data_IF_979150248744
#
_entry.id   IF_979150248744
#
_cell.length_a   1.000
_cell.length_b   1.000
_cell.length_c   1.000
_cell.angle_alpha   90.00
_cell.angle_beta   90.00
_cell.angle_gamma   90.00
#
_symmetry.space_group_name_H-M   'P 1'
#
loop_
_entity.id
_entity.type
_entity.pdbx_description
1 polymer ?
#
# COMPACT_ATOMS: atom_id res chain seq x y z
N UNK A 1 -2.45 -20.70 5.07
CA UNK A 1 -3.98 -19.43 4.77
C UNK A 1 -3.92 -18.93 5.89
N UNK A 2 -4.26 -17.76 6.11
CA UNK A 2 -4.01 -16.30 7.35
C UNK A 2 -5.10 -15.10 6.82
N UNK A 3 -6.46 -15.23 7.51
CA UNK A 3 -7.29 -14.29 6.54
C UNK A 3 -7.73 -13.49 7.66
N UNK A 4 -8.48 -11.94 7.46
CA UNK A 4 -9.24 -11.79 8.37
C UNK A 4 -10.74 -11.97 8.55
N UNK A 5 -10.90 -11.78 9.73
CA UNK A 5 -12.14 -12.64 10.60
C UNK A 5 -13.49 -12.41 9.23
N UNK A 6 -13.61 -11.33 8.64
CA UNK A 6 -14.77 -10.93 7.64
C UNK A 6 -14.94 -11.81 6.47
N UNK A 7 -13.39 -12.29 6.19
CA UNK A 7 -13.45 -13.42 5.33
C UNK A 7 -14.10 -14.88 5.29
N UNK A 8 -13.86 -15.55 6.88
CA UNK A 8 -13.95 -16.53 7.41
C UNK A 8 -15.20 -17.31 6.53
N UNK A 9 -16.60 -16.77 6.14
CA UNK A 9 -17.75 -17.36 5.91
C UNK A 9 -17.59 -18.02 4.32
N UNK A 10 -17.22 -16.85 3.68
CA UNK A 10 -16.74 -16.85 1.98
C UNK A 10 -15.62 -17.86 2.31
N UNK A 11 -14.62 -18.60 3.00
CA UNK A 11 -14.01 -19.37 2.99
C UNK A 11 -14.56 -20.54 2.86
N UNK A 12 -15.12 -20.91 4.07
CA UNK A 12 -15.87 -22.28 4.85
C UNK A 12 -16.56 -22.24 3.20
N UNK A 13 -16.94 -22.19 3.09
CA UNK A 13 -18.04 -22.39 1.14
C UNK A 13 -17.17 -22.89 -0.02
N UNK A 14 -15.97 -22.60 0.41
CA UNK A 14 -14.47 -23.27 -0.19
C UNK A 14 -13.59 -24.12 0.20
N UNK A 15 -13.68 -24.57 1.52
CA UNK A 15 -12.71 -25.56 2.42
C UNK A 15 -12.11 -26.85 1.71
N UNK A 16 -13.23 -26.98 1.18
CA UNK A 16 -12.78 -29.18 1.00
C UNK A 16 -12.04 -28.26 -0.49
N UNK A 17 -12.62 -27.35 -1.32
CA UNK A 17 -11.38 -27.26 -2.53
C UNK A 17 -10.12 -26.66 -2.02
N UNK A 18 -9.98 -25.59 -0.99
CA UNK A 18 -8.70 -25.65 -0.44
C UNK A 18 -7.68 -26.85 0.18
N UNK A 19 -8.82 -27.43 0.80
CA UNK A 19 -7.95 -28.61 1.57
C UNK A 19 -7.18 -29.47 0.59
N UNK A 20 -8.35 -29.86 -0.84
CA UNK A 20 -7.93 -30.91 -1.58
C UNK A 20 -6.61 -30.23 -2.66
N UNK A 21 -6.41 -28.44 -2.70
CA UNK A 21 -5.37 -28.31 -2.94
C UNK A 21 -3.74 -28.16 -2.47
N UNK A 22 -4.31 -28.69 -0.96
CA UNK A 22 -2.88 -28.97 0.23
C UNK A 22 -3.02 -27.69 0.86
N UNK A 23 -4.08 -27.48 1.38
CA UNK A 23 -4.04 -26.19 2.66
C UNK A 23 -4.20 -26.45 3.61
N UNK A 24 -3.19 -26.82 4.34
CA UNK A 24 -3.25 -27.38 6.07
C UNK A 24 -4.13 -26.83 6.83
N UNK A 25 -3.73 -25.40 6.90
CA UNK A 25 -3.75 -24.62 8.11
C UNK A 25 -4.67 -23.40 7.55
N UNK A 26 -5.92 -22.86 8.81
CA UNK A 26 -6.80 -22.08 8.11
C UNK A 26 -6.75 -21.28 9.68
N UNK A 27 -5.74 -19.99 9.43
CA UNK A 27 -5.87 -19.06 10.40
C UNK A 27 -6.54 -17.72 10.37
N UNK A 28 -7.23 -17.36 11.18
CA UNK A 28 -8.10 -15.67 11.71
C UNK A 28 -7.58 -15.26 12.42
N UNK A 29 -7.13 -13.76 12.28
CA UNK A 29 -6.94 -12.34 13.06
C UNK A 29 -8.14 -12.61 13.95
N UNK A 30 -8.25 -13.63 14.97
CA UNK A 30 -9.05 -13.44 15.82
C UNK A 30 -9.90 -14.42 16.19
N UNK A 31 -10.49 -15.21 16.88
CA UNK A 31 -10.96 -16.34 17.41
C UNK A 31 -12.14 -16.80 16.28
N UNK A 32 -12.16 -17.68 15.87
CA UNK A 32 -13.41 -18.51 15.32
C UNK A 32 -14.13 -20.15 15.24
N UNK A 33 -14.93 -19.97 14.72
CA UNK A 33 -15.54 -21.62 15.55
C UNK A 33 -14.15 -22.81 14.89
N UNK A 34 -15.10 -24.42 14.89
CA UNK A 34 -14.67 -25.33 14.99
C UNK A 34 -13.07 -25.10 13.50
N UNK A 35 -12.21 -25.32 13.73
CA UNK A 35 -11.28 -25.78 12.22
C UNK A 35 -10.80 -24.34 11.88
N UNK A 36 -10.76 -23.49 12.56
CA UNK A 36 -9.44 -22.24 12.34
C UNK A 36 -9.04 -22.16 13.46
N UNK A 37 -7.42 -21.82 13.48
CA UNK A 37 -6.43 -21.48 14.10
C UNK A 37 -6.73 -19.90 14.53
N UNK A 38 -6.02 -19.57 15.81
CA UNK A 38 -6.61 -17.90 16.31
C UNK A 38 -4.90 -17.61 15.96
N UNK A 39 -4.89 -16.81 15.11
CA UNK A 39 -3.50 -15.88 15.02
C UNK A 39 -2.72 -15.28 16.35
N UNK A 40 -3.46 -14.15 16.96
CA UNK A 40 -2.59 -13.81 18.16
C UNK A 40 -2.15 -15.18 19.12
N UNK A 41 -2.89 -15.87 19.41
CA UNK A 41 -2.55 -17.17 20.29
C UNK A 41 -1.18 -18.29 19.67
N UNK A 42 -1.60 -17.98 18.12
CA UNK A 42 -0.49 -19.11 18.04
C UNK A 42 1.41 -18.25 17.76
N UNK A 43 1.02 -16.74 17.97
CA UNK A 43 2.28 -16.24 17.89
C UNK A 43 2.54 -15.55 19.35
N UNK A 44 1.58 -15.66 20.30
CA UNK A 44 1.63 -15.04 21.43
C UNK A 44 2.96 -15.92 22.45
N UNK A 45 4.04 -15.23 22.92
CA UNK A 45 5.07 -15.51 23.74
C UNK A 45 6.03 -16.58 22.67
N UNK A 46 5.95 -16.75 21.45
CA UNK A 46 6.78 -17.04 20.37
C UNK A 46 8.40 -16.01 20.46
N UNK A 47 9.04 -16.87 20.20
CA UNK A 47 10.25 -16.24 19.88
C UNK A 47 10.43 -15.52 19.02
N UNK A 48 10.89 -13.99 19.12
CA UNK A 48 11.43 -12.65 18.00
C UNK A 48 12.44 -13.26 16.88
N UNK A 49 13.68 -14.23 17.85
CA UNK A 49 14.53 -14.82 16.56
C UNK A 49 13.91 -15.86 16.11
N UNK A 50 13.95 -15.46 14.52
CA UNK A 50 13.63 -16.59 13.50
C UNK A 50 13.96 -16.31 12.33
N UNK A 51 15.21 -17.29 11.96
CA UNK A 51 15.95 -17.79 10.70
C UNK A 51 14.54 -18.12 9.85
N UNK A 52 14.48 -17.39 8.73
CA UNK A 52 13.78 -17.17 7.37
C UNK A 52 14.35 -19.02 7.00
N UNK A 53 13.50 -18.88 6.04
CA UNK A 53 14.33 -20.15 5.25
C UNK A 53 14.66 -19.12 3.62
N UNK A 54 15.83 -19.72 3.21
CA UNK A 54 16.84 -19.50 2.70
C UNK A 54 15.77 -20.17 0.92
N UNK A 55 15.33 -19.08 0.30
CA UNK A 55 14.50 -19.33 -1.00
C UNK A 55 15.69 -18.65 -1.80
N UNK A 56 15.00 -19.55 -3.12
CA UNK A 56 16.29 -19.11 -4.59
C UNK A 56 15.29 -17.78 -4.75
N UNK A 57 16.30 -17.18 -5.54
CA UNK A 57 15.64 -15.71 -6.23
C UNK A 57 14.35 -16.15 -7.08
N UNK A 58 14.40 -17.08 -7.91
CA UNK A 58 13.49 -17.56 -8.72
C UNK A 58 12.24 -17.84 -8.10
N UNK A 59 12.25 -18.26 -7.23
CA UNK A 59 11.06 -18.74 -5.84
C UNK A 59 9.91 -17.96 -6.04
N UNK A 60 9.05 -18.37 -6.37
CA UNK A 60 7.17 -17.74 -6.42
C UNK A 60 7.43 -16.99 -4.93
N UNK A 61 6.69 -15.22 -5.06
CA UNK A 61 7.23 -14.87 -3.48
C UNK A 61 5.72 -14.30 -3.66
N UNK A 62 5.56 -13.72 -4.88
CA UNK A 62 3.87 -13.16 -4.77
C UNK A 62 3.22 -13.71 -5.85
N UNK A 63 1.30 -13.33 -5.28
CA UNK A 63 0.50 -13.89 -6.54
C UNK A 63 -0.32 -12.76 -6.68
N UNK A 64 -0.41 -12.10 -7.78
CA UNK A 64 -1.58 -11.11 -7.55
C UNK A 64 -2.45 -11.57 -9.04
N UNK A 65 -4.45 -11.43 -8.69
CA UNK A 65 -5.15 -11.35 -9.60
C UNK A 65 -5.54 -10.47 -10.23
N UNK A 66 -5.02 -10.08 -11.57
CA UNK A 66 -5.53 -9.12 -12.02
C UNK A 66 -6.84 -9.03 -13.09
N UNK A 67 -7.77 -7.74 -13.21
CA UNK A 67 -9.21 -8.67 -13.85
C UNK A 67 -8.23 -7.82 -15.48
N UNK A 68 -8.59 -9.34 -16.51
CA UNK A 68 -8.71 -9.34 -17.44
C UNK A 68 -9.44 -8.90 -18.71
N UNK A 69 -10.12 -8.61 -19.43
CA UNK A 69 -11.06 -8.38 -20.53
C UNK A 69 -11.79 -8.92 -21.18
N UNK A 70 -10.87 -10.48 -20.71
CA UNK A 70 -11.58 -11.74 -20.45
C UNK A 70 -12.43 -12.40 -19.78
N UNK A 71 -13.06 -11.79 -18.97
CA UNK A 71 -14.21 -12.20 -17.60
C UNK A 71 -13.06 -13.32 -16.72
N UNK A 72 -12.34 -14.18 -16.56
CA UNK A 72 -11.49 -14.49 -15.21
C UNK A 72 -10.53 -13.78 -14.80
N UNK A 73 -9.82 -13.51 -14.12
CA UNK A 73 -8.84 -12.86 -13.68
C UNK A 73 -7.87 -13.48 -13.93
N UNK A 74 -6.54 -12.83 -14.47
CA UNK A 74 -5.32 -13.57 -14.79
C UNK A 74 -4.35 -13.43 -13.68
N UNK A 75 -3.46 -14.72 -13.43
CA UNK A 75 -2.65 -14.87 -12.33
C UNK A 75 -1.27 -14.23 -12.92
N UNK A 76 -0.97 -13.09 -12.22
CA UNK A 76 0.57 -12.46 -12.33
C UNK A 76 1.45 -12.90 -10.78
N UNK A 77 2.28 -13.59 -11.43
CA UNK A 77 3.42 -14.04 -10.24
C UNK A 77 4.29 -13.27 -10.43
N UNK A 78 5.25 -13.13 -9.24
CA UNK A 78 6.59 -12.59 -8.66
C UNK A 78 7.50 -13.63 -7.91
N UNK A 79 8.58 -13.45 -8.44
CA UNK A 79 10.01 -14.67 -7.89
C UNK A 79 10.45 -13.18 -6.54
N UNK A 80 10.92 -13.80 -5.74
CA UNK A 80 11.89 -13.50 -4.79
C UNK A 80 12.62 -12.22 -5.48
N UNK A 81 13.02 -12.13 -6.57
CA UNK A 81 13.91 -10.99 -7.20
C UNK A 81 13.14 -10.32 -8.01
N UNK A 82 11.89 -10.78 -8.78
CA UNK A 82 11.19 -9.52 -9.62
C UNK A 82 10.44 -8.73 -9.00
N UNK A 83 10.16 -9.14 -7.97
CA UNK A 83 9.25 -8.23 -7.22
C UNK A 83 10.29 -6.71 -6.34
N UNK A 84 11.01 -7.35 -5.41
CA UNK A 84 11.93 -6.43 -4.85
C UNK A 84 13.08 -5.59 -5.53
N UNK A 85 13.49 -6.51 -6.43
CA UNK A 85 14.59 -5.78 -7.22
C UNK A 85 13.42 -4.53 -8.28
N UNK A 86 12.53 -4.80 -9.31
CA UNK A 86 11.47 -4.49 -9.82
C UNK A 86 11.10 -2.71 -8.91
N UNK A 87 10.47 -2.97 -8.23
CA UNK A 87 10.47 -2.03 -7.50
C UNK A 87 11.54 -1.19 -6.46
N UNK A 88 13.09 -1.34 -6.72
CA UNK A 88 13.72 -0.32 -6.50
C UNK A 88 13.17 1.24 -7.99
N UNK A 89 12.95 1.10 -8.65
CA UNK A 89 12.68 1.84 -9.67
C UNK A 89 11.40 2.84 -8.64
N UNK A 90 10.51 1.84 -8.35
CA UNK A 90 9.30 2.53 -6.82
C UNK A 90 9.84 3.32 -6.09
N UNK A 91 11.26 2.65 -5.26
CA UNK A 91 11.62 3.63 -4.27
C UNK A 91 11.89 4.65 -4.90
N UNK A 92 13.20 4.82 -6.11
CA UNK A 92 13.36 6.38 -6.61
C UNK A 92 12.03 7.32 -6.99
N UNK A 93 11.00 6.79 -7.80
CA UNK A 93 10.08 7.74 -7.84
C UNK A 93 8.91 8.07 -7.02
N UNK A 94 8.98 7.23 -5.65
CA UNK A 94 8.29 7.91 -4.58
C UNK A 94 9.01 8.59 -3.97
N UNK A 95 10.76 8.45 -4.17
CA UNK A 95 11.82 9.51 -3.63
C UNK A 95 11.83 9.29 -2.18
N UNK A 96 11.24 8.14 -1.75
CA UNK A 96 11.64 7.64 -0.28
C UNK A 96 13.03 7.34 0.43
N UNK A 97 13.56 7.85 0.83
CA UNK A 97 14.90 7.62 1.71
C UNK A 97 14.94 6.99 3.25
N UNK A 98 16.28 6.85 3.67
CA UNK A 98 16.16 6.43 4.91
C UNK A 98 15.48 6.98 6.38
N UNK A 99 15.25 7.16 6.98
CA UNK A 99 14.65 7.78 7.90
C UNK A 99 13.53 8.75 7.56
N UNK A 100 13.24 8.69 6.22
CA UNK A 100 11.43 9.62 5.93
C UNK A 100 10.66 8.72 6.20
N UNK A 101 9.46 9.23 6.34
CA UNK A 101 7.82 8.64 6.51
C UNK A 101 7.14 8.29 5.51
N UNK A 102 6.52 6.98 4.90
CA UNK A 102 6.36 6.80 3.95
C UNK A 102 4.49 6.57 3.99
N UNK A 103 3.55 7.46 3.22
CA UNK A 103 2.38 6.69 3.39
C UNK A 103 1.73 6.23 2.30
N UNK A 104 1.42 5.34 1.96
CA UNK A 104 0.23 4.47 0.09
C UNK A 104 -1.28 4.56 1.05
N UNK A 105 -1.98 5.31 0.03
CA UNK A 105 -3.33 5.15 0.47
C UNK A 105 -3.84 4.04 -0.55
N UNK A 106 -4.34 2.53 -0.14
CA UNK A 106 -4.39 1.63 -0.56
C UNK A 106 -4.51 0.41 -0.40
N UNK A 107 -5.14 -0.77 -0.35
CA UNK A 107 -5.81 -1.63 0.88
C UNK A 107 -4.74 -2.63 0.52
N UNK A 108 -4.14 -4.13 1.43
CA UNK A 108 -3.28 -4.77 1.06
C UNK A 108 -3.45 -5.94 -0.12
N UNK A 109 -5.06 -5.97 -0.51
CA UNK A 109 -5.45 -6.96 -1.63
C UNK A 109 -5.09 -6.04 -3.19
N UNK A 110 -4.59 -5.05 -3.25
CA UNK A 110 -3.84 -4.18 -4.51
C UNK A 110 -2.36 -4.65 -4.52
N UNK A 111 -2.03 -4.67 -5.87
CA UNK A 111 -0.52 -4.60 -5.86
C UNK A 111 0.16 -3.25 -5.65
N UNK A 112 -0.28 -2.33 -5.57
CA UNK A 112 -0.09 -0.89 -4.98
C UNK A 112 0.46 -1.25 -3.45
N UNK A 113 -0.36 -1.19 -2.73
CA UNK A 113 0.09 -1.78 -1.55
C UNK A 113 1.31 -2.43 -1.16
N UNK A 114 1.23 -3.88 -1.83
CA UNK A 114 2.84 -4.14 -2.12
C UNK A 114 3.55 -3.54 -2.17
N UNK A 115 3.80 -2.77 -3.80
CA UNK A 115 5.04 -2.43 -4.24
C UNK A 115 5.43 -1.37 -3.78
N UNK A 116 4.30 0.09 -3.06
CA UNK A 116 4.20 1.90 -2.49
C UNK A 116 4.46 1.49 -0.56
N UNK A 117 3.82 0.33 -0.21
CA UNK A 117 3.66 0.70 1.09
C UNK A 117 4.93 -0.63 1.77
N UNK A 118 5.06 -1.55 1.14
CA UNK A 118 6.10 -2.69 1.61
C UNK A 118 7.73 -2.29 0.83
N UNK A 119 7.51 -3.03 -0.34
CA UNK A 119 8.63 -2.45 -0.97
C UNK A 119 9.69 -1.40 -1.55
N UNK A 120 8.69 -0.35 -1.74
CA UNK A 120 9.16 1.16 -1.98
C UNK A 120 9.83 1.37 -0.72
N UNK A 121 9.52 1.55 0.49
CA UNK A 121 9.64 2.29 1.64
C UNK A 121 10.68 1.59 2.04
N UNK A 122 10.73 -0.12 1.96
CA UNK A 122 11.17 -0.95 2.59
C UNK A 122 12.78 -1.33 2.39
N UNK A 123 13.00 -0.73 1.00
CA UNK A 123 13.99 -0.81 0.17
C UNK A 123 14.59 0.27 0.47
N UNK A 124 14.00 1.40 0.74
CA UNK A 124 14.68 2.83 0.39
C UNK A 124 15.44 3.00 2.83
N UNK A 125 14.97 1.60 3.56
CA UNK A 125 15.13 2.26 4.94
C UNK A 125 14.09 3.07 5.20
N UNK A 126 12.94 3.57 5.10
CA UNK A 126 11.87 4.36 5.19
C UNK A 126 10.82 3.58 6.25
N UNK A 127 10.15 4.42 6.95
CA UNK A 127 9.13 4.11 7.76
C UNK A 127 7.48 4.10 7.13
N UNK A 128 6.90 2.94 7.12
CA UNK A 128 5.37 3.26 6.67
C UNK A 128 4.82 3.75 7.32
N UNK A 129 4.07 4.53 7.15
CA UNK A 129 2.84 4.96 7.75
C UNK A 129 1.26 4.20 7.39
N UNK A 130 0.73 3.49 8.16
CA UNK A 130 -0.68 2.33 7.74
C UNK A 130 -1.16 3.37 8.81
N UNK A 131 -2.63 3.96 7.96
CA UNK A 131 -3.52 4.17 8.91
C UNK A 131 -4.92 3.34 7.91
N UNK A 132 -5.29 2.76 9.33
CA UNK A 132 -6.60 2.17 9.30
C UNK A 132 -8.23 2.77 9.12
N UNK A 133 -8.58 2.86 8.53
CA UNK A 133 -9.66 3.68 8.04
C UNK A 133 -10.64 3.14 7.55
N UNK A 134 -11.53 2.37 9.03
CA UNK A 134 -12.54 0.96 8.77
C UNK A 134 -13.72 2.29 8.26
N UNK A 135 -14.37 2.35 6.83
CA UNK A 135 -16.01 2.36 6.60
C UNK A 135 -15.41 3.71 5.68
N UNK A 136 -16.29 4.23 5.26
CA UNK A 136 -16.12 6.11 4.55
C UNK A 136 -14.80 6.70 4.70
N UNK A 137 -14.22 6.61 3.33
CA UNK A 137 -13.14 7.48 3.39
C UNK A 137 -13.04 8.89 3.70
N UNK A 138 -12.37 9.35 4.16
CA UNK A 138 -12.27 11.12 5.06
C UNK A 138 -10.98 11.53 4.17
N UNK A 139 -10.87 12.68 3.77
CA UNK A 139 -9.72 13.32 3.13
C UNK A 139 -9.46 13.89 4.37
N UNK A 140 -9.82 14.96 4.83
CA UNK A 140 -9.56 15.57 6.42
C UNK A 140 -8.91 14.75 7.67
N UNK A 141 -9.30 13.35 7.77
CA UNK A 141 -8.40 12.45 8.87
C UNK A 141 -7.47 12.05 7.98
N UNK A 142 -7.44 11.90 6.71
CA UNK A 142 -5.97 11.91 6.05
C UNK A 142 -5.09 12.56 6.24
N UNK A 143 -5.41 14.02 5.93
CA UNK A 143 -4.31 15.28 6.00
C UNK A 143 -3.87 15.05 7.52
N UNK A 144 -4.76 15.02 8.48
CA UNK A 144 -4.33 15.11 10.17
C UNK A 144 -3.50 14.18 10.15
N UNK A 145 -3.83 12.81 9.22
CA UNK A 145 -2.70 11.88 9.59
C UNK A 145 -1.28 12.15 9.28
N UNK A 146 -1.72 13.07 8.29
CA UNK A 146 -0.37 13.43 7.56
C UNK A 146 0.93 14.30 8.09
N UNK A 147 0.05 15.30 8.68
CA UNK A 147 0.23 16.53 9.67
C UNK A 147 0.73 15.36 10.99
N UNK A 148 0.18 15.00 11.85
CA UNK A 148 0.39 14.36 13.31
C UNK A 148 1.48 13.37 13.17
N UNK A 149 1.85 12.66 12.28
CA UNK A 149 3.02 11.64 12.03
C UNK A 149 4.01 12.39 11.43
N UNK A 150 3.82 13.97 10.41
CA UNK A 150 5.02 14.01 9.96
C UNK A 150 5.63 13.65 8.49
N UNK A 151 4.69 13.24 7.57
CA UNK A 151 5.00 12.32 6.26
C UNK A 151 5.92 13.15 5.51
N UNK A 152 7.09 12.56 5.14
CA UNK A 152 7.44 12.91 4.23
C UNK A 152 7.25 12.52 2.58
N UNK A 153 6.14 11.50 2.34
CA UNK A 153 6.07 10.59 0.97
C UNK A 153 4.75 10.53 0.74
N UNK A 154 3.71 10.78 -0.32
CA UNK A 154 2.39 10.07 -0.13
C UNK A 154 2.20 9.88 -1.51
N UNK A 155 2.16 8.37 -1.18
CA UNK A 155 1.51 7.92 -2.98
C UNK A 155 -0.20 8.09 -2.38
N UNK A 156 -0.96 8.41 -3.53
CA UNK A 156 -2.36 8.02 -3.50
C UNK A 156 -3.11 7.98 -4.70
N UNK A 157 -4.25 7.42 -5.11
CA UNK A 157 -4.79 7.12 -6.28
C UNK A 157 -5.81 8.29 -7.15
N UNK A 158 -5.58 8.81 -8.05
CA UNK A 158 -6.40 10.38 -8.47
C UNK A 158 -7.51 10.61 -8.01
N UNK A 159 -8.42 9.36 -7.42
CA UNK A 159 -9.55 9.37 -6.91
C UNK A 159 -9.67 10.10 -5.59
N UNK A 160 -8.16 9.85 -5.11
CA UNK A 160 -7.83 10.31 -3.19
C UNK A 160 -7.80 11.39 -3.60
N UNK A 161 -6.79 11.47 -4.72
CA UNK A 161 -6.34 13.08 -4.99
C UNK A 161 -7.80 14.56 -5.02
N UNK A 162 -8.39 13.84 -6.05
CA UNK A 162 -9.45 14.86 -6.70
C UNK A 162 -10.54 14.92 -5.05
N UNK A 163 -10.33 14.17 -4.04
CA UNK A 163 -10.72 14.27 -2.25
C UNK A 163 -10.06 15.37 -1.99
N UNK A 164 -8.74 14.95 -2.00
CA UNK A 164 -7.74 15.75 -1.05
C UNK A 164 -7.75 17.19 -1.49
N UNK A 165 -8.14 17.99 -2.49
CA UNK A 165 -8.30 19.14 -3.13
C UNK A 165 -9.57 19.38 -2.59
N UNK A 166 -10.34 19.28 -2.47
CA UNK A 166 -11.85 19.36 -2.29
C UNK A 166 -11.92 19.99 -0.67
N UNK A 167 -10.48 19.40 0.01
CA UNK A 167 -10.04 20.44 1.25
C UNK A 167 -9.65 21.81 1.37
N UNK A 168 -9.69 22.34 2.51
CA UNK A 168 -9.01 23.14 2.23
C UNK A 168 -7.54 23.29 3.45
N UNK A 169 -6.37 23.33 2.30
CA UNK A 169 -5.46 22.33 2.54
C UNK A 169 -4.68 23.63 3.58
N UNK A 170 -4.74 24.62 3.52
CA UNK A 170 -4.57 25.44 4.41
C UNK A 170 -4.63 25.28 5.77
N UNK A 171 -5.58 24.51 6.19
CA UNK A 171 -6.00 24.40 7.72
C UNK A 171 -4.56 22.80 8.04
N UNK A 172 -4.08 22.35 7.62
CA UNK A 172 -3.05 21.29 7.81
C UNK A 172 -1.92 21.77 7.57
N UNK A 173 -1.14 22.04 8.69
CA UNK A 173 1.06 21.61 8.42
C UNK A 173 1.08 20.64 7.58
N UNK A 174 1.60 20.68 6.05
CA UNK A 174 1.89 19.33 5.37
C UNK A 174 3.56 19.67 5.12
N UNK A 175 4.12 21.02 5.43
CA UNK A 175 5.90 21.10 5.41
C UNK A 175 6.45 20.22 5.27
N UNK A 176 6.16 18.89 5.82
CA UNK A 176 7.63 17.99 5.90
C UNK A 176 6.93 16.81 4.79
N UNK A 177 6.27 17.01 4.07
CA UNK A 177 5.91 16.64 2.98
C UNK A 177 7.17 17.09 1.51
N UNK A 178 7.55 15.92 0.90
CA UNK A 178 8.80 16.45 0.01
C UNK A 178 8.33 15.67 -1.61
N UNK A 179 7.66 14.80 -1.72
CA UNK A 179 7.10 13.68 -2.45
C UNK A 179 5.31 13.57 -2.86
N UNK A 180 4.97 13.96 -3.96
CA UNK A 180 3.46 13.14 -4.36
C UNK A 180 3.62 12.53 -5.47
N UNK A 181 2.77 10.87 -5.51
CA UNK A 181 2.87 10.07 -6.06
C UNK A 181 1.29 10.27 -6.27
N UNK A 182 1.09 9.77 -7.59
CA UNK A 182 -0.13 9.51 -7.98
C UNK A 182 -0.34 8.31 -9.08
N UNK A 183 -0.96 7.03 -9.02
CA UNK A 183 -0.96 5.44 -9.70
C UNK A 183 -2.35 5.20 -9.33
N UNK A 184 -2.45 4.58 -10.75
CA UNK A 184 -3.98 3.67 -10.68
C UNK A 184 -5.28 4.08 -11.91
N UNK A 185 -5.06 5.47 -11.89
CA UNK A 185 -5.73 5.94 -13.05
C UNK A 185 -5.04 7.20 -13.68
N UNK A 186 -5.85 7.69 -14.12
CA UNK A 186 -5.67 9.09 -15.10
C UNK A 186 -5.71 9.97 -14.10
N UNK A 187 -4.77 11.02 -14.19
CA UNK A 187 -5.00 12.41 -13.37
C UNK A 187 -5.16 13.37 -14.45
N UNK A 188 -6.07 14.12 -13.81
CA UNK A 188 -6.43 15.22 -14.40
C UNK A 188 -5.08 16.94 -14.37
N UNK A 189 -5.03 17.40 -14.95
CA UNK A 189 -3.91 18.12 -14.95
C UNK A 189 -4.24 19.74 -13.92
N UNK A 190 -5.68 20.09 -13.77
CA UNK A 190 -6.33 20.79 -12.88
C UNK A 190 -6.00 20.29 -11.42
N UNK A 191 -5.97 19.22 -11.15
CA UNK A 191 -5.89 18.58 -9.60
C UNK A 191 -4.23 18.30 -9.42
N UNK A 192 -3.41 18.43 -10.49
CA UNK A 192 -1.91 18.75 -10.33
C UNK A 192 -1.52 19.90 -10.15
N UNK A 193 -2.43 21.07 -10.88
CA UNK A 193 -2.18 22.75 -10.42
C UNK A 193 -2.80 22.93 -9.18
N UNK A 194 -4.11 22.58 -8.69
CA UNK A 194 -4.21 23.13 -7.53
C UNK A 194 -3.63 22.24 -6.20
N UNK A 195 -2.76 21.12 -6.15
CA UNK A 195 -1.98 20.73 -5.63
C UNK A 195 -0.36 21.62 -5.01
N UNK A 196 -0.46 22.26 -6.49
CA UNK A 196 0.79 22.90 -6.66
C UNK A 196 0.64 24.32 -6.16
N UNK A 197 -0.27 24.77 -6.42
CA UNK A 197 -0.60 26.51 -5.92
C UNK A 197 -1.03 26.42 -4.50
N UNK A 198 -1.56 25.70 -3.76
CA UNK A 198 -2.30 25.75 -2.36
C UNK A 198 -0.68 25.30 -1.65
N UNK A 199 0.23 25.00 -1.91
CA UNK A 199 1.52 24.90 -1.37
C UNK A 199 2.45 25.95 -1.81
N UNK A 200 2.30 26.40 -2.91
CA UNK A 200 3.38 27.81 -3.23
C UNK A 200 2.91 28.95 -2.47
N UNK A 201 1.80 29.00 -1.78
CA UNK A 201 1.46 30.32 -0.97
C UNK A 201 2.09 30.06 0.49
N UNK A 202 2.29 28.71 0.75
CA UNK A 202 3.18 28.62 2.03
C UNK A 202 4.83 28.43 2.16
N UNK A 203 5.07 28.29 0.75
CA UNK A 203 6.70 29.10 0.77
C UNK A 203 7.16 29.60 -0.27
N UNK A 204 6.76 30.92 -0.48
CA UNK A 204 7.27 32.34 -0.77
C UNK A 204 9.00 32.23 0.10
N UNK A 205 9.41 31.73 -0.95
CA UNK A 205 11.34 31.98 -0.21
C UNK A 205 11.45 30.51 0.05
N UNK A 206 12.05 29.65 -0.66
CA UNK A 206 13.24 28.93 -0.53
C UNK A 206 13.61 28.10 -2.00
N UNK A 207 14.76 27.74 -2.33
CA UNK A 207 15.13 27.14 -3.42
C UNK A 207 15.27 25.50 -3.54
N UNK A 208 14.24 24.76 -3.30
CA UNK A 208 14.31 23.52 -3.73
C UNK A 208 12.21 23.15 -3.69
N UNK A 209 12.27 22.91 -5.10
CA UNK A 209 10.62 22.26 -5.76
C UNK A 209 10.91 21.06 -5.19
N UNK A 210 9.44 20.63 -4.63
CA UNK A 210 9.25 18.98 -4.31
C UNK A 210 8.83 18.29 -6.10
N UNK A 211 9.04 17.41 -6.46
CA UNK A 211 8.80 16.61 -7.62
C UNK A 211 7.33 15.89 -7.63
N UNK A 212 6.00 16.15 -8.52
CA UNK A 212 5.20 15.40 -8.70
C UNK A 212 5.74 14.07 -9.57
N UNK A 213 5.63 13.50 -9.31
CA UNK A 213 5.58 12.33 -10.33
C UNK A 213 4.76 11.48 -10.71
N UNK A 214 4.16 11.80 -11.63
CA UNK A 214 2.72 11.18 -12.32
C UNK A 214 3.30 10.03 -13.24
N UNK A 215 2.49 9.04 -12.75
CA UNK A 215 2.80 7.57 -13.45
C UNK A 215 1.30 7.31 -13.89
N UNK A 216 1.31 7.23 -15.23
CA UNK A 216 -0.08 7.22 -15.65
C UNK A 216 0.15 5.47 -16.08
N UNK A 217 0.25 4.57 -15.09
CA UNK A 217 -0.19 3.20 -15.12
C UNK A 217 -1.30 2.68 -16.09
N UNK A 218 -1.11 1.94 -17.31
CA UNK A 218 -2.26 1.79 -18.04
C UNK A 218 -2.58 0.13 -17.04
N UNK A 219 -3.72 -0.21 -16.21
CA UNK A 219 -3.84 -1.62 -16.00
C UNK A 219 -3.86 -2.65 -17.26
N UNK A 220 -2.75 -2.91 -17.79
CA UNK A 220 -2.57 -4.10 -18.98
C UNK A 220 -1.17 -4.77 -19.11
N UNK A 221 -1.12 -5.40 -17.99
CA UNK A 221 -0.42 -6.76 -18.18
C UNK A 221 -1.58 -7.94 -17.79
#
# INVERSE_FOLDING_TARGET
MIIDPEVVNRVNQIRDRLEKLGVKYFISLGKQGPGWLDYYELVSGKSENFQGVRTRTDELLLVYFTSGTTAKPKIVMHTHSSYPIGHLTTMYWVGAKPGYRHMNISSPGWAKWAWSTFFAAFNAGATTVVYDYSGRFSAANHLKVLENYGVDTLCAPPTVWRMIILEDLTKYNLDKIKSFVSAGEPLNPEVIERVYKQRVSTYAMDTVRPRLHLWLGTSQA
#
